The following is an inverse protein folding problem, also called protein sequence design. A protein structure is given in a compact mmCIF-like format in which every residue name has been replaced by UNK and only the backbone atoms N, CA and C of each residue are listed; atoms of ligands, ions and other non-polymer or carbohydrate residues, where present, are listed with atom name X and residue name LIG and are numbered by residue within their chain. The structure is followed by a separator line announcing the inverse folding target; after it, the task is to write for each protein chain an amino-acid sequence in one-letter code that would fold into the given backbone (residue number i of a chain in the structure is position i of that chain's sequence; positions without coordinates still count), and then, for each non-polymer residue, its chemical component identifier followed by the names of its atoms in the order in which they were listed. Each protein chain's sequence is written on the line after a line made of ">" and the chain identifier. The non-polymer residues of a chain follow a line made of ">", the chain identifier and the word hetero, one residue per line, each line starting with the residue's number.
data_IF_270500181465
#
_entry.id   IF_270500181465
#
_cell.length_a   1.000
_cell.length_b   1.000
_cell.length_c   1.000
_cell.angle_alpha   90.00
_cell.angle_beta   90.00
_cell.angle_gamma   90.00
#
_symmetry.space_group_name_H-M   'P 1'
#
loop_
_entity.id
_entity.type
_entity.pdbx_description
1 polymer ?
#
# COMPACT_ATOMS: atom_id res chain seq x y z
N UNK A 1 -29.27 7.47 5.99
CA UNK A 1 -28.66 6.64 4.52
C UNK A 1 -28.86 7.47 3.49
N UNK A 2 -28.30 8.28 2.93
CA UNK A 2 -29.13 9.67 1.36
C UNK A 2 -29.40 8.09 0.37
N UNK A 3 -30.58 8.60 0.21
CA UNK A 3 -31.54 7.49 -0.83
C UNK A 3 -30.81 7.48 -2.15
N UNK A 4 -29.63 7.73 -2.58
CA UNK A 4 -28.88 7.56 -3.62
C UNK A 4 -27.58 7.30 -4.20
N UNK A 5 -27.24 6.61 -2.68
CA UNK A 5 -25.83 5.60 -2.90
C UNK A 5 -26.56 4.31 -2.25
N UNK A 6 -26.40 3.24 -3.50
CA UNK A 6 -26.83 1.76 -3.04
C UNK A 6 -25.44 1.07 -2.28
N UNK A 7 -25.37 0.11 -1.59
CA UNK A 7 -23.75 -0.24 -0.82
C UNK A 7 -22.92 -0.59 -1.97
N UNK A 8 -23.38 -1.06 -3.33
CA UNK A 8 -22.22 -1.18 -4.22
C UNK A 8 -22.13 0.06 -4.51
N UNK A 9 -22.42 1.05 -5.00
CA UNK A 9 -22.13 2.35 -5.27
C UNK A 9 -21.13 3.01 -4.26
N UNK A 10 -21.10 2.48 -3.09
CA UNK A 10 -20.20 3.18 -1.81
C UNK A 10 -18.98 2.21 -1.91
N UNK A 11 -19.15 0.68 -2.14
CA UNK A 11 -17.99 0.05 -2.72
C UNK A 11 -17.31 0.60 -3.80
N UNK A 12 -17.59 0.76 -5.01
CA UNK A 12 -16.82 1.13 -6.21
C UNK A 12 -16.72 2.45 -5.80
N UNK A 13 -17.02 3.30 -5.32
CA UNK A 13 -16.54 4.91 -4.65
C UNK A 13 -15.00 4.65 -4.25
N UNK A 14 -15.14 3.46 -3.32
CA UNK A 14 -13.65 3.52 -2.05
C UNK A 14 -12.70 3.09 -3.04
N UNK A 15 -13.50 2.04 -3.72
CA UNK A 15 -12.18 1.05 -4.56
C UNK A 15 -11.32 2.29 -6.11
N UNK A 16 -12.46 2.76 -6.76
CA UNK A 16 -11.75 3.73 -7.76
C UNK A 16 -11.31 5.02 -7.00
N UNK A 17 -11.47 5.21 -5.87
CA UNK A 17 -10.68 6.68 -5.31
C UNK A 17 -9.45 6.45 -4.33
N UNK A 18 -9.58 5.12 -3.83
CA UNK A 18 -8.07 4.85 -3.13
C UNK A 18 -7.33 4.17 -4.17
N UNK A 19 -7.53 3.17 -5.18
CA UNK A 19 -6.80 2.39 -6.17
C UNK A 19 -6.12 3.66 -7.09
N UNK A 20 -7.18 4.81 -7.80
CA UNK A 20 -6.51 6.32 -8.46
C UNK A 20 -5.48 7.21 -7.71
N UNK A 21 -5.77 7.06 -6.07
CA UNK A 21 -4.81 7.82 -5.21
C UNK A 21 -3.45 6.86 -5.15
N UNK A 22 -3.78 5.85 -4.82
CA UNK A 22 -2.38 4.90 -5.15
C UNK A 22 -1.40 4.75 -6.42
N UNK A 23 -2.29 4.77 -7.44
CA UNK A 23 -1.36 4.60 -8.79
C UNK A 23 -0.94 6.08 -9.00
N UNK A 24 -1.76 7.06 -8.75
CA UNK A 24 -0.88 8.56 -8.98
C UNK A 24 0.44 9.09 -7.90
N UNK A 25 -0.42 8.27 -6.85
CA UNK A 25 1.26 8.48 -5.93
C UNK A 25 2.65 8.15 -6.31
N UNK A 26 2.19 6.69 -6.19
CA UNK A 26 3.15 5.72 -7.10
C UNK A 26 3.43 6.12 -8.12
N UNK A 27 3.36 6.19 -9.25
CA UNK A 27 3.60 6.98 -11.00
C UNK A 27 4.22 7.97 -10.21
N UNK A 28 3.69 9.06 -9.66
CA UNK A 28 4.67 10.49 -8.93
C UNK A 28 5.96 10.22 -8.42
N UNK A 29 5.99 9.70 -7.78
CA UNK A 29 7.37 9.15 -7.02
C UNK A 29 8.67 8.35 -7.89
N UNK A 30 7.68 7.11 -8.23
CA UNK A 30 8.65 6.59 -9.83
C UNK A 30 9.05 7.33 -10.83
N UNK A 31 8.14 8.33 -11.03
CA UNK A 31 9.12 9.26 -11.98
C UNK A 31 9.35 10.68 -11.65
N UNK A 32 9.71 10.64 -10.51
CA UNK A 32 10.38 12.25 -9.84
C UNK A 32 11.22 11.60 -8.96
N UNK A 33 11.48 10.33 -8.41
CA UNK A 33 12.46 10.81 -7.28
C UNK A 33 13.84 9.87 -8.02
N UNK A 34 14.77 9.76 -7.66
CA UNK A 34 16.11 8.88 -7.53
C UNK A 34 15.29 7.54 -6.32
N UNK A 35 16.00 6.48 -7.11
CA UNK A 35 15.80 5.33 -6.05
C UNK A 35 16.53 5.27 -4.96
N UNK A 36 16.20 5.12 -3.11
CA UNK A 36 16.58 5.33 -2.25
C UNK A 36 16.59 7.11 -2.01
N UNK A 37 15.89 8.10 -2.90
CA UNK A 37 15.94 9.19 -2.36
C UNK A 37 14.83 9.46 -1.34
N UNK A 38 14.84 10.25 -0.35
CA UNK A 38 13.76 10.81 0.71
C UNK A 38 14.14 12.09 0.50
N UNK A 39 13.00 12.56 0.98
CA UNK A 39 12.39 13.96 1.39
C UNK A 39 11.71 13.94 2.30
N UNK A 40 11.87 14.91 3.74
CA UNK A 40 10.91 15.43 4.48
C UNK A 40 9.65 15.80 3.88
N UNK A 41 8.49 15.02 3.61
CA UNK A 41 7.13 15.61 3.25
C UNK A 41 6.63 17.06 4.34
N UNK A 42 6.85 16.90 5.37
CA UNK A 42 6.58 18.06 6.26
C UNK A 42 7.05 19.69 6.21
N UNK A 43 8.62 19.10 5.64
CA UNK A 43 9.55 20.52 5.10
C UNK A 43 8.65 21.26 3.60
N UNK A 44 7.99 20.35 3.02
CA UNK A 44 7.59 20.63 1.56
C UNK A 44 6.23 21.79 1.94
N UNK A 45 5.28 21.09 2.90
CA UNK A 45 4.58 21.80 3.59
C UNK A 45 5.03 23.21 4.32
N UNK A 46 5.95 23.18 5.11
CA UNK A 46 6.13 24.71 5.74
C UNK A 46 6.71 25.29 4.75
N UNK A 47 7.46 24.97 3.68
CA UNK A 47 8.15 26.07 2.68
C UNK A 47 6.71 26.29 1.94
N UNK A 48 5.49 25.69 1.47
CA UNK A 48 4.40 25.89 0.87
C UNK A 48 3.99 27.03 1.51
N UNK A 49 4.11 26.67 2.84
CA UNK A 49 3.08 27.61 4.41
C UNK A 49 3.77 28.95 4.24
N UNK A 50 5.32 29.10 3.99
CA UNK A 50 6.12 30.55 4.08
C UNK A 50 6.86 30.16 5.14
N UNK A 51 6.99 29.16 5.69
CA UNK A 51 7.40 28.79 7.16
C UNK A 51 8.73 28.20 7.59
N UNK A 52 9.77 28.98 6.44
CA UNK A 52 11.38 28.88 5.75
C UNK A 52 12.20 28.87 7.27
N UNK A 53 11.94 29.95 8.19
CA UNK A 53 12.86 29.44 9.19
C UNK A 53 12.23 28.78 10.81
N UNK A 54 11.09 27.74 10.38
CA UNK A 54 10.84 26.46 11.39
C UNK A 54 11.49 25.42 11.14
N UNK A 55 11.79 25.17 11.61
CA UNK A 55 12.83 23.58 11.59
C UNK A 55 11.17 22.73 11.85
N UNK A 56 11.27 21.68 10.41
CA UNK A 56 9.66 20.92 10.71
C UNK A 56 10.40 19.77 11.54
N UNK A 57 9.05 19.08 12.15
CA UNK A 57 9.28 17.60 12.22
C UNK A 57 9.79 16.86 11.77
N UNK A 58 10.75 15.44 11.86
CA UNK A 58 11.58 14.80 11.30
C UNK A 58 10.12 13.07 11.39
N UNK A 59 9.15 12.91 11.73
CA UNK A 59 8.35 11.62 12.01
C UNK A 59 7.77 11.31 10.57
N UNK A 60 7.96 12.18 9.29
CA UNK A 60 7.32 11.61 8.23
C UNK A 60 7.90 12.11 6.70
N UNK A 61 8.44 10.95 6.07
CA UNK A 61 9.42 10.99 5.05
C UNK A 61 8.76 10.33 3.52
N UNK A 62 8.68 11.03 2.60
CA UNK A 62 8.57 9.87 1.47
C UNK A 62 9.75 9.49 1.11
N UNK A 63 10.21 8.22 1.36
CA UNK A 63 11.06 7.57 0.85
C UNK A 63 11.13 6.73 -0.37
N UNK A 64 11.66 7.00 -1.49
CA UNK A 64 11.22 6.02 -2.50
C UNK A 64 11.97 4.75 -2.31
N UNK A 65 11.38 3.30 -2.44
CA UNK A 65 11.86 2.34 -2.71
C UNK A 65 11.11 1.34 -3.38
N UNK A 66 11.69 0.34 -3.67
CA UNK A 66 11.13 -1.00 -4.94
C UNK A 66 11.30 -2.34 -4.06
N UNK A 67 10.28 -2.88 -4.47
CA UNK A 67 10.16 -3.96 -3.86
C UNK A 67 9.53 -5.38 -4.49
N UNK A 68 10.21 -6.82 -4.48
CA UNK A 68 9.48 -7.55 -4.86
C UNK A 68 8.11 -8.06 -4.90
N UNK A 69 7.46 -7.33 -3.68
CA UNK A 69 6.06 -7.71 -3.44
C UNK A 69 6.44 -8.71 -2.47
N UNK A 70 7.54 -8.94 -1.71
CA UNK A 70 7.58 -9.88 -0.65
C UNK A 70 8.06 -9.40 0.79
N UNK A 71 7.22 -9.91 1.12
CA UNK A 71 7.80 -9.74 2.97
C UNK A 71 8.87 -10.21 3.57
N UNK A 72 9.89 -9.45 3.93
CA UNK A 72 11.24 -9.64 4.62
C UNK A 72 12.27 -10.51 3.33
N UNK A 73 12.14 -10.29 2.33
CA UNK A 73 12.80 -10.69 0.83
C UNK A 73 12.79 -12.51 1.06
N UNK A 74 11.73 -13.13 1.37
CA UNK A 74 11.54 -14.30 0.97
C UNK A 74 11.29 -15.04 0.18
N UNK A 75 12.42 -14.92 -0.89
CA UNK A 75 11.90 -15.82 -2.38
C UNK A 75 11.68 -17.04 -2.81
N UNK A 76 10.67 -17.52 -1.39
CA UNK A 76 10.92 -19.27 -1.81
C UNK A 76 10.18 -19.86 -2.72
N UNK A 77 8.89 -19.08 -3.24
CA UNK A 77 8.43 -19.40 -4.41
C UNK A 77 8.43 -18.81 -5.89
N UNK A 78 9.34 -18.00 -5.97
CA UNK A 78 9.52 -16.68 -7.08
C UNK A 78 8.21 -16.02 -7.28
N UNK A 79 8.78 -14.85 -8.23
CA UNK A 79 7.94 -13.45 -8.36
C UNK A 79 6.69 -13.86 -8.85
N UNK A 80 6.77 -14.59 -9.81
CA UNK A 80 5.54 -15.07 -10.44
C UNK A 80 4.70 -15.75 -10.10
N UNK A 81 4.41 -16.46 -9.42
CA UNK A 81 3.96 -17.14 -8.21
C UNK A 81 3.50 -16.33 -7.72
N UNK A 82 4.65 -15.65 -6.96
CA UNK A 82 3.25 -14.50 -5.57
C UNK A 82 2.36 -14.04 -6.41
N UNK A 83 2.69 -13.33 -7.62
CA UNK A 83 1.62 -12.18 -8.56
C UNK A 83 0.36 -12.79 -8.91
N UNK A 84 0.77 -14.44 -9.85
CA UNK A 84 -0.66 -15.02 -9.92
C UNK A 84 -1.27 -15.58 -8.21
N UNK A 85 -0.82 -15.79 -7.46
CA UNK A 85 -1.63 -15.77 -6.03
C UNK A 85 -1.97 -14.66 -5.72
N UNK A 86 -1.74 -13.45 -5.77
CA UNK A 86 -2.29 -12.77 -5.03
C UNK A 86 -3.27 -12.46 -6.39
N UNK A 87 -3.49 -12.23 -7.38
CA UNK A 87 -4.51 -12.47 -8.11
C UNK A 87 -5.74 -13.23 -8.18
N UNK A 88 -5.08 -14.33 -7.52
CA UNK A 88 -6.69 -15.57 -7.29
C UNK A 88 -7.23 -14.94 -5.94
N UNK A 89 -6.36 -14.53 -4.99
CA UNK A 89 -7.00 -13.77 -3.47
C UNK A 89 -7.89 -13.08 -3.87
N UNK A 90 -7.27 -11.73 -4.98
CA UNK A 90 -8.31 -10.43 -5.39
C UNK A 90 -9.59 -10.66 -5.76
N UNK A 91 -9.36 -12.01 -6.95
CA UNK A 91 -10.68 -12.33 -7.40
C UNK A 91 -11.21 -13.28 -6.63
N UNK A 92 -11.25 -13.82 -5.12
CA UNK A 92 -11.89 -14.47 -4.04
C UNK A 92 -12.65 -13.08 -3.41
N UNK A 93 -11.39 -12.33 -3.19
CA UNK A 93 -11.73 -10.95 -2.07
C UNK A 93 -12.94 -10.45 -3.05
N UNK A 94 -12.63 -10.10 -4.12
CA UNK A 94 -13.89 -9.57 -5.13
C UNK A 94 -15.27 -10.41 -5.28
N UNK A 95 -15.06 -11.60 -5.74
CA UNK A 95 -16.69 -12.30 -5.36
C UNK A 95 -17.03 -12.76 -4.25
N UNK A 96 -16.21 -12.69 -2.75
CA UNK A 96 -16.90 -12.66 -1.54
C UNK A 96 -17.52 -11.54 -1.01
N UNK A 97 -17.00 -9.73 -1.63
CA UNK A 97 -17.61 -8.50 -1.68
C UNK A 97 -18.82 -8.51 -2.64
N UNK A 98 -19.10 -9.11 -3.34
CA UNK A 98 -20.26 -9.10 -4.12
C UNK A 98 -21.35 -9.60 -3.61
N UNK A 99 -20.74 -10.71 -2.83
CA UNK A 99 -21.69 -11.77 -2.18
C UNK A 99 -22.42 -10.81 -0.79
N UNK A 100 -21.36 -10.35 0.15
CA UNK A 100 -21.76 -9.86 0.72
C UNK A 100 -22.80 -8.15 0.72
N UNK A 101 -22.26 -7.85 -0.28
CA UNK A 101 -23.12 -6.54 -0.86
C UNK A 101 -24.63 -6.92 -1.45
N UNK A 102 -24.92 -8.38 -1.76
CA UNK A 102 -25.75 -8.77 -2.22
C UNK A 102 -27.00 -9.38 -0.84
N UNK A 103 -26.12 -9.72 -0.06
CA UNK A 103 -26.89 -10.29 1.70
C UNK A 103 -26.89 -8.90 2.34
N UNK A 104 -26.77 -7.43 2.16
CA UNK A 104 -27.24 -6.59 1.99
C UNK A 104 -26.32 -5.83 3.50
N UNK A 105 -25.18 -6.76 4.25
CA UNK A 105 -24.38 -6.54 4.97
C UNK A 105 -24.35 -5.03 5.53
N UNK A 106 -24.13 -5.11 7.02
CA UNK A 106 -23.49 -3.37 7.15
C UNK A 106 -22.36 -2.73 5.89
N UNK A 107 -22.62 -1.31 6.09
CA UNK A 107 -22.02 -0.61 4.61
C UNK A 107 -20.23 -0.28 5.60
N UNK A 108 -20.21 -0.16 6.43
CA UNK A 108 -18.96 -0.31 7.37
C UNK A 108 -17.99 -1.42 7.12
N UNK A 109 -18.28 -2.73 6.89
CA UNK A 109 -18.39 -4.00 6.53
C UNK A 109 -17.90 -4.02 5.48
N UNK A 110 -18.36 -3.63 4.91
CA UNK A 110 -18.61 -3.87 2.95
C UNK A 110 -17.07 -2.77 2.52
N UNK A 111 -17.40 -1.19 3.07
CA UNK A 111 -16.05 -0.67 2.99
C UNK A 111 -14.87 -1.26 3.76
N UNK A 112 -14.49 -1.54 4.57
CA UNK A 112 -13.23 -2.93 5.18
C UNK A 112 -12.86 -3.25 3.59
N UNK A 113 -14.23 -4.49 3.66
CA UNK A 113 -13.23 -5.53 2.16
C UNK A 113 -13.38 -4.66 1.08
N UNK A 114 -13.77 -3.80 0.84
CA UNK A 114 -13.63 -3.09 -0.09
C UNK A 114 -11.71 -2.55 -0.32
N UNK A 115 -11.83 -1.35 1.06
CA UNK A 115 -10.29 -1.37 1.33
C UNK A 115 -9.20 -2.29 1.10
N UNK A 116 -9.66 -3.50 1.68
CA UNK A 116 -8.40 -4.61 1.35
C UNK A 116 -8.09 -5.19 0.02
N UNK A 117 -9.66 -5.01 -0.79
CA UNK A 117 -9.41 -5.50 -2.48
C UNK A 117 -9.13 -4.31 -2.64
N UNK A 118 -9.20 -2.97 -2.83
CA UNK A 118 -8.49 -1.94 -3.20
C UNK A 118 -6.95 -2.17 -2.78
N UNK A 119 -6.57 -2.13 -1.65
CA UNK A 119 -4.69 -2.35 -1.26
C UNK A 119 -4.33 -3.29 -2.65
N UNK A 120 -4.79 -4.22 -2.45
CA UNK A 120 -4.37 -5.63 -2.81
C UNK A 120 -4.34 -5.99 -4.05
N UNK A 121 -5.31 -5.23 -5.13
CA UNK A 121 -5.27 -4.71 -6.13
C UNK A 121 -4.24 -3.37 -6.88
N UNK A 122 -4.34 -2.35 -5.74
CA UNK A 122 -3.24 -1.73 -6.31
C UNK A 122 -1.77 -2.09 -6.05
N UNK A 123 -1.32 -3.19 -5.00
CA UNK A 123 0.33 -3.80 -5.63
C UNK A 123 0.36 -4.58 -6.59
N UNK A 124 -0.92 -5.54 -6.99
CA UNK A 124 -0.93 -6.18 -7.98
C UNK A 124 -0.78 -5.48 -9.43
N UNK A 125 -1.50 -3.99 -9.96
CA UNK A 125 -1.16 -3.33 -10.49
C UNK A 125 0.33 -2.88 -10.92
N UNK A 126 1.09 -3.00 -9.91
CA UNK A 126 2.55 -2.61 -9.84
C UNK A 126 2.91 -4.32 -10.29
N UNK A 127 2.90 -4.93 -9.70
CA UNK A 127 3.79 -6.22 -10.35
C UNK A 127 3.55 -6.82 -11.25
N UNK A 128 1.86 -6.30 -12.07
CA UNK A 128 1.92 -7.17 -13.56
C UNK A 128 2.50 -5.84 -14.55
N UNK A 129 2.55 -4.78 -14.34
CA UNK A 129 2.40 -3.86 -14.97
C UNK A 129 3.82 -2.97 -14.89
N UNK A 130 4.29 -2.61 -13.71
CA UNK A 130 5.83 -1.73 -13.87
C UNK A 130 6.49 -1.92 -14.79
N UNK A 131 6.87 -3.91 -14.72
CA UNK A 131 8.19 -4.06 -15.38
C UNK A 131 7.70 -3.88 -16.74
N UNK A 132 6.84 -3.40 -17.71
CA UNK A 132 6.96 -2.97 -19.02
C UNK A 132 6.74 -1.80 -19.14
N UNK A 133 6.00 -1.22 -18.32
CA UNK A 133 5.28 0.34 -18.24
C UNK A 133 6.56 1.81 -18.16
N UNK A 134 8.00 0.64 -16.93
CA UNK A 134 8.55 2.02 -17.01
C UNK A 134 10.37 1.13 -17.28
N UNK A 135 11.14 2.19 -16.86
CA UNK A 135 12.37 1.90 -17.35
C UNK A 135 13.17 1.61 -15.70
N UNK A 136 14.38 1.20 -15.83
CA UNK A 136 14.76 0.59 -13.68
C UNK A 136 15.03 2.75 -13.52
N UNK A 137 14.64 2.63 -12.38
CA UNK A 137 15.05 3.79 -11.30
C UNK A 137 16.44 2.51 -10.66
N UNK A 138 17.52 3.51 -10.36
CA UNK A 138 18.75 3.82 -9.96
C UNK A 138 18.95 4.70 -9.26
N UNK A 139 20.08 5.23 -8.46
CA UNK A 139 20.60 6.15 -7.65
C UNK A 139 20.92 7.28 -8.68
N UNK A 140 21.12 7.08 -9.88
CA UNK A 140 21.39 8.12 -10.35
C UNK A 140 19.99 8.34 -12.36
N UNK A 141 19.17 7.53 -11.98
CA UNK A 141 18.70 7.80 -13.27
C UNK A 141 16.90 7.25 -12.42
N UNK A 142 16.22 8.66 -12.92
CA UNK A 142 14.78 8.56 -12.96
C UNK A 142 14.18 7.78 -13.67
N UNK A 143 13.11 6.78 -12.92
CA UNK A 143 12.01 6.36 -14.28
C UNK A 143 11.60 6.94 -15.32
N UNK A 144 11.36 7.26 -16.42
CA UNK A 144 10.35 7.49 -17.35
C UNK A 144 9.30 6.48 -17.67
N UNK A 145 8.18 6.96 -18.13
CA UNK A 145 7.46 6.24 -18.25
C UNK A 145 7.24 5.72 -20.04
N UNK A 146 6.93 4.83 -19.92
CA UNK A 146 6.67 4.52 -21.70
C UNK A 146 8.11 4.42 -22.16
N UNK A 147 9.08 4.44 -22.18
CA UNK A 147 10.72 4.46 -22.74
C UNK A 147 11.06 3.61 -23.88
N UNK A 148 11.57 4.45 -24.54
CA UNK A 148 12.27 4.17 -26.00
C UNK A 148 12.71 2.94 -26.08
N UNK A 149 13.66 2.37 -24.69
CA UNK A 149 14.44 1.18 -24.58
C UNK A 149 13.71 -0.23 -24.11
N UNK A 150 11.87 0.33 -24.10
CA UNK A 150 11.01 -0.59 -23.21
C UNK A 150 11.54 -0.80 -21.69
N UNK A 151 10.64 -1.77 -21.23
CA UNK A 151 10.81 -1.28 -19.63
C UNK A 151 11.68 -2.50 -18.78
N UNK A 152 11.77 -2.31 -17.72
CA UNK A 152 12.85 -3.06 -17.10
C UNK A 152 12.83 -4.67 -16.93
N UNK A 153 11.39 -5.40 -17.11
CA UNK A 153 11.26 -6.42 -16.98
C UNK A 153 9.82 -6.98 -17.63
N UNK A 154 9.99 -8.26 -17.83
CA UNK A 154 8.54 -8.77 -18.47
C UNK A 154 7.32 -8.51 -18.21
N UNK A 155 6.04 -8.53 -18.37
CA UNK A 155 4.65 -8.69 -17.65
C UNK A 155 4.71 -10.05 -16.35
N UNK A 156 4.12 -9.10 -14.87
CA UNK A 156 4.27 -10.02 -14.19
C UNK A 156 5.15 -9.78 -12.93
N UNK A 157 6.50 -9.14 -13.76
CA UNK A 157 7.59 -9.20 -12.72
C UNK A 157 7.94 -7.72 -12.23
N UNK A 158 7.08 -6.66 -12.75
CA UNK A 158 7.28 -5.26 -11.84
C UNK A 158 7.22 -5.34 -10.71
N UNK A 159 8.37 -4.63 -9.87
CA UNK A 159 8.66 -3.69 -8.48
C UNK A 159 7.14 -3.33 -8.28
N UNK A 160 6.54 -3.56 -7.19
CA UNK A 160 5.72 -2.68 -6.11
C UNK A 160 6.61 -1.30 -5.31
N UNK A 161 5.92 0.04 -5.72
CA UNK A 161 6.61 1.15 -4.89
C UNK A 161 5.99 1.23 -3.45
N UNK A 162 6.92 1.69 -2.92
CA UNK A 162 6.60 2.11 -1.40
C UNK A 162 7.54 3.69 -1.57
N UNK A 163 6.54 4.00 -0.10
CA UNK A 163 7.33 5.53 -0.26
C UNK A 163 6.84 6.03 1.31
N UNK A 164 6.11 5.65 1.78
CA UNK A 164 5.81 6.52 3.19
C UNK A 164 6.19 5.63 4.29
N UNK A 165 7.46 6.50 5.17
CA UNK A 165 8.40 6.33 6.10
C UNK A 165 7.84 7.24 6.98
N UNK A 166 7.89 6.28 8.09
CA UNK A 166 7.35 7.14 9.34
C UNK A 166 8.07 6.95 10.63
N UNK A 167 9.21 7.00 10.91
CA UNK A 167 10.67 7.07 11.82
C UNK A 167 10.19 7.79 13.16
N UNK A 168 9.31 7.05 13.80
CA UNK A 168 8.60 7.67 14.91
C UNK A 168 9.49 8.47 16.19
N UNK A 169 9.76 7.29 16.66
CA UNK A 169 11.44 7.27 17.04
C UNK A 169 13.07 7.03 16.37
N UNK A 170 13.55 7.77 16.40
CA UNK A 170 14.81 7.53 15.83
C UNK A 170 15.96 8.17 17.09
N UNK A 171 16.32 6.97 17.32
CA UNK A 171 17.55 7.44 18.51
C UNK A 171 18.16 6.22 18.85
N UNK A 172 18.95 6.40 19.79
CA UNK A 172 20.25 5.24 20.23
C UNK A 172 19.46 4.28 21.10
N UNK A 173 19.70 3.05 21.72
CA UNK A 173 19.59 2.50 23.07
C UNK A 173 20.50 3.12 23.62
N UNK A 174 20.01 3.49 25.42
CA UNK A 174 20.40 3.92 26.84
C UNK A 174 21.36 2.21 26.60
N UNK A 175 23.32 3.18 27.19
CA UNK A 175 24.56 2.12 27.20
C UNK A 175 24.01 1.05 28.13
N UNK A 176 23.09 1.43 29.22
CA UNK A 176 23.15 0.62 30.33
C UNK A 176 22.10 -0.95 29.66
N UNK A 177 21.72 -0.76 28.76
CA UNK A 177 20.87 -1.76 28.35
C UNK A 177 21.40 -2.93 27.36
N UNK A 178 21.57 -4.28 28.59
CA UNK A 178 22.65 -5.45 28.14
C UNK A 178 22.23 -6.06 26.22
N UNK A 179 23.42 -6.28 25.58
CA UNK A 179 23.24 -6.72 24.65
C UNK A 179 22.79 -6.07 23.16
N UNK A 180 22.40 -4.42 23.65
CA UNK A 180 21.71 -3.73 22.43
C UNK A 180 22.33 -2.30 22.94
N UNK A 181 22.91 -1.89 24.01
CA UNK A 181 23.06 -0.70 24.10
C UNK A 181 23.94 -0.22 23.50
N UNK A 182 23.62 1.43 22.93
CA UNK A 182 24.14 1.88 21.82
C UNK A 182 23.97 1.76 20.55
N UNK A 183 23.06 0.60 20.43
CA UNK A 183 22.83 0.20 18.86
C UNK A 183 21.93 1.65 18.42
N UNK A 184 21.92 1.94 16.94
CA UNK A 184 20.61 2.09 16.67
C UNK A 184 18.92 2.02 16.09
N UNK A 185 18.15 2.25 17.11
CA UNK A 185 17.04 1.90 17.26
C UNK A 185 15.91 2.84 16.37
N UNK A 186 15.19 2.33 15.56
CA UNK A 186 14.01 3.23 15.13
C UNK A 186 12.81 2.40 15.02
N UNK A 187 12.16 3.47 15.62
CA UNK A 187 10.60 2.81 16.06
C UNK A 187 9.43 2.99 14.89
N UNK A 188 9.11 1.94 14.35
CA UNK A 188 8.28 2.37 12.93
C UNK A 188 9.23 2.55 11.96
N UNK A 189 10.31 1.55 11.51
CA UNK A 189 10.86 1.69 10.36
C UNK A 189 10.37 1.03 8.87
N UNK A 190 9.37 0.36 8.60
CA UNK A 190 8.92 0.05 7.75
C UNK A 190 8.39 1.14 6.59
N UNK A 191 8.62 0.96 5.47
CA UNK A 191 8.32 1.53 4.24
C UNK A 191 7.18 0.93 3.60
N UNK A 192 6.10 2.05 3.07
CA UNK A 192 4.85 0.92 3.21
C UNK A 192 4.39 2.07 1.57
N UNK A 193 3.52 1.70 1.35
CA UNK A 193 2.20 2.41 0.09
C UNK A 193 0.93 3.10 1.01
N UNK A 194 -0.21 3.64 -0.25
CA UNK A 194 -1.29 4.32 0.24
C UNK A 194 -2.27 2.14 0.06
N UNK A 195 -1.89 1.45 -0.90
CA UNK A 195 -2.14 -0.03 -0.85
C UNK A 195 -2.22 -0.84 0.16
N UNK A 196 -1.18 -0.60 0.78
CA UNK A 196 -0.82 -1.06 2.19
C UNK A 196 -1.39 -0.80 3.21
N UNK A 197 -1.73 0.91 3.42
CA UNK A 197 -2.16 1.42 4.48
C UNK A 197 -3.74 1.46 4.22
N UNK A 198 -4.62 1.08 3.62
CA UNK A 198 -5.74 0.33 3.10
C UNK A 198 -5.84 -1.03 3.08
N UNK A 199 -5.19 -2.11 3.13
CA UNK A 199 -4.93 -3.21 3.60
C UNK A 199 -5.02 -3.45 4.94
N UNK A 200 -4.37 -3.07 5.46
CA UNK A 200 -3.81 -2.66 6.89
C UNK A 200 -5.46 -1.55 7.99
N UNK A 201 -5.68 -0.79 7.66
CA UNK A 201 -6.62 -0.23 8.14
C UNK A 201 -7.76 -0.74 7.73
N UNK A 202 -8.14 -1.78 6.58
CA UNK A 202 -9.35 -2.59 6.63
C UNK A 202 -9.39 -3.79 7.53
N UNK A 203 -8.41 -4.44 7.57
CA UNK A 203 -8.42 -5.56 8.32
C UNK A 203 -8.72 -4.98 9.90
N UNK A 204 -7.70 -4.16 10.31
CA UNK A 204 -7.76 -3.54 11.64
C UNK A 204 -9.01 -3.62 12.29
N UNK A 205 -9.69 -2.80 10.93
CA UNK A 205 -11.04 -1.92 11.46
C UNK A 205 -12.21 -3.52 11.50
N UNK A 206 -11.91 -4.35 10.18
CA UNK A 206 -12.71 -5.53 10.44
C UNK A 206 -12.83 -6.17 11.63
N UNK A 207 -11.54 -6.28 12.63
CA UNK A 207 -11.27 -7.43 13.43
C UNK A 207 -11.88 -6.81 14.53
N UNK A 208 -11.67 -5.02 14.53
CA UNK A 208 -12.26 -4.46 15.74
C UNK A 208 -13.83 -4.35 15.80
N UNK A 209 -14.39 -4.07 14.48
CA UNK A 209 -15.46 -3.63 14.81
C UNK A 209 -16.75 -4.52 14.18
N UNK A 210 -15.91 -5.39 13.54
CA UNK A 210 -16.82 -6.64 12.30
C UNK A 210 -16.27 -8.14 12.71
N UNK A 211 -15.75 -8.76 13.49
CA UNK A 211 -15.07 -9.77 13.73
C UNK A 211 -16.60 -10.74 13.91
N UNK A 212 -17.83 -10.11 14.54
CA UNK A 212 -19.09 -10.64 14.63
C UNK A 212 -19.54 -11.40 13.22
N UNK A 213 -19.67 -10.80 12.29
CA UNK A 213 -19.78 -10.52 10.73
C UNK A 213 -19.11 -11.34 10.09
N UNK A 214 -17.75 -11.58 10.34
CA UNK A 214 -16.63 -12.84 9.63
C UNK A 214 -17.53 -13.82 9.83
N UNK A 215 -17.83 -14.35 11.34
CA UNK A 215 -18.68 -15.54 11.62
C UNK A 215 -20.07 -16.30 10.69
N UNK A 216 -20.91 -14.85 11.21
CA UNK A 216 -22.23 -14.93 10.69
C UNK A 216 -21.61 -15.22 9.21
N UNK A 217 -20.98 -14.44 8.16
CA UNK A 217 -21.49 -14.52 6.41
C UNK A 217 -20.81 -15.56 6.19
N UNK A 218 -19.30 -16.41 6.93
CA UNK A 218 -19.27 -17.75 6.44
C UNK A 218 -20.12 -18.78 6.69
N UNK A 219 -21.28 -18.79 8.01
CA UNK A 219 -22.05 -20.16 7.91
C UNK A 219 -23.24 -19.27 7.45
N UNK A 220 -23.56 -18.35 6.72
CA UNK A 220 -24.61 -17.93 5.51
C UNK A 220 -23.85 -18.57 4.09
N UNK A 221 -22.33 -18.64 3.68
CA UNK A 221 -21.89 -19.14 2.72
C UNK A 221 -21.74 -20.37 2.39
N UNK A 222 -22.32 -21.14 3.50
CA UNK A 222 -21.96 -23.00 3.71
C UNK A 222 -22.92 -23.12 3.54
N UNK A 223 -24.17 -22.09 3.20
CA UNK A 223 -25.70 -22.81 3.35
C UNK A 223 -26.13 -22.54 2.15
N UNK A 224 -25.65 -21.78 1.54
CA UNK A 224 -25.99 -21.52 -0.32
C UNK A 224 -24.97 -22.70 -0.92
#
# INVERSE_FOLDING_TARGET
>A
MNKYLTKGRIALLVIFSVLIADQIIKIYVKTHMYWHQSENAIKWLYEKLGMVDAEPPTWFYIYFTENNGMAFGMEIFGKLFLTLFRIVAVGAIGWYLTRIIKQGLKTGYIVCVSLILTGASGNIIDSVFYGVLFNESTHSQIASFLPEGGGYAPLFYGKVVDMFYFPIIDTNWPQWIPLVGGDHFIFFSPIFNLADAAISCGIIALLLFYSKYLNDSYHAIKKS
#
